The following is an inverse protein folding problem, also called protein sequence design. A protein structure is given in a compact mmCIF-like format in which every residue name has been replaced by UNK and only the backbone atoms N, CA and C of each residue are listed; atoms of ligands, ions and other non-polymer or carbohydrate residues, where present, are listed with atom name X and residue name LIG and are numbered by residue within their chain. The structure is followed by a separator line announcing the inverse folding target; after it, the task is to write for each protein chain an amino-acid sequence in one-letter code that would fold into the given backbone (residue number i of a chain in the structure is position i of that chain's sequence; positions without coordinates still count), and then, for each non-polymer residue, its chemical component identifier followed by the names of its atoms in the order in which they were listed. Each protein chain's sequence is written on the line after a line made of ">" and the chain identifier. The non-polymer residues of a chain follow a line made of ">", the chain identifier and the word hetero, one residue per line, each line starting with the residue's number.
data_IF_209275700748
#
_entry.id   IF_209275700748
#
_cell.length_a   1.000
_cell.length_b   1.000
_cell.length_c   1.000
_cell.angle_alpha   90.00
_cell.angle_beta   90.00
_cell.angle_gamma   90.00
#
_symmetry.space_group_name_H-M   'P 1'
#
loop_
_entity.id
_entity.type
_entity.pdbx_description
1 polymer ?
#
# COMPACT_ATOMS: atom_id res chain seq x y z
N UNK A 1 -1.90 -5.58 12.67
CA UNK A 1 -2.17 -5.73 11.57
C UNK A 1 -2.67 -7.09 10.96
N UNK A 2 -1.82 -8.12 11.80
CA UNK A 2 -2.47 -9.63 11.27
C UNK A 2 -3.14 -10.22 11.52
N UNK A 3 -3.39 -9.97 12.54
CA UNK A 3 -5.16 -10.71 13.22
C UNK A 3 -6.36 -10.16 11.93
N UNK A 4 -6.12 -8.88 11.75
CA UNK A 4 -7.17 -8.02 10.97
C UNK A 4 -6.93 -8.72 9.23
N UNK A 5 -5.85 -9.39 8.72
CA UNK A 5 -5.51 -9.85 8.22
C UNK A 5 -5.88 -11.25 7.91
N UNK A 6 -5.64 -11.92 9.56
CA UNK A 6 -6.07 -13.24 9.07
C UNK A 6 -7.58 -13.35 9.17
N UNK A 7 -8.42 -12.46 10.01
CA UNK A 7 -9.83 -12.74 9.78
C UNK A 7 -10.61 -12.20 8.51
N UNK A 8 -9.90 -11.27 8.15
CA UNK A 8 -10.55 -10.97 6.62
C UNK A 8 -10.21 -12.21 5.54
N UNK A 9 -9.15 -12.80 5.64
CA UNK A 9 -8.53 -14.02 4.63
C UNK A 9 -9.74 -15.10 4.74
N UNK A 10 -10.43 -14.99 6.01
CA UNK A 10 -11.26 -16.03 6.00
C UNK A 10 -13.01 -15.83 5.54
N UNK A 11 -12.78 -14.52 5.40
CA UNK A 11 -14.32 -14.06 4.53
C UNK A 11 -14.24 -14.47 2.91
N UNK A 12 -13.03 -15.55 2.42
CA UNK A 12 -13.56 -15.63 1.13
C UNK A 12 -13.83 -16.67 0.88
N UNK A 13 -14.64 -17.02 -0.04
CA UNK A 13 -15.47 -18.47 -0.10
C UNK A 13 -14.71 -19.49 -0.54
N UNK A 14 -14.84 -20.72 -0.22
CA UNK A 14 -14.25 -21.63 -0.84
C UNK A 14 -13.74 -21.76 -2.42
N UNK A 15 -14.69 -21.28 -3.16
CA UNK A 15 -15.22 -21.29 -4.53
C UNK A 15 -13.52 -20.17 -5.09
N UNK A 16 -14.02 -19.19 -4.32
CA UNK A 16 -13.15 -18.02 -4.83
C UNK A 16 -11.31 -18.49 -3.74
N UNK A 17 -11.03 -19.23 -3.67
CA UNK A 17 -9.83 -19.21 -2.55
C UNK A 17 -8.63 -19.39 -3.71
N UNK A 18 -8.67 -19.12 -5.48
CA UNK A 18 -7.81 -19.81 -6.06
C UNK A 18 -7.60 -18.13 -6.74
N UNK A 19 -8.66 -17.41 -6.36
CA UNK A 19 -8.82 -16.12 -6.72
C UNK A 19 -7.46 -15.29 -6.59
N UNK A 20 -6.59 -13.90 -6.59
CA UNK A 20 -5.92 -13.32 -6.21
C UNK A 20 -6.49 -12.45 -4.67
N UNK A 21 -5.22 -11.72 -3.86
CA UNK A 21 -6.04 -11.19 -2.81
C UNK A 21 -4.95 -10.01 -3.07
N UNK A 22 -5.41 -8.71 -2.87
CA UNK A 22 -4.82 -7.39 -3.23
C UNK A 22 -4.18 -6.54 -2.16
N UNK A 23 -3.13 -6.09 -1.60
CA UNK A 23 -2.37 -5.63 -1.13
C UNK A 23 -2.51 -4.13 -1.60
N UNK A 24 -3.65 -2.87 -1.44
CA UNK A 24 -3.55 -1.54 -2.06
C UNK A 24 -2.42 -1.06 -0.72
N UNK A 25 -1.60 0.16 -1.30
CA UNK A 25 -0.65 1.19 -0.90
C UNK A 25 -1.14 2.31 -1.41
N UNK A 26 -1.36 2.96 -0.15
CA UNK A 26 -1.43 4.68 -0.34
C UNK A 26 -0.80 5.66 0.52
N UNK A 27 -0.71 6.51 0.36
CA UNK A 27 -0.15 8.01 1.32
C UNK A 27 -1.19 9.26 1.18
N UNK A 28 -1.95 9.50 2.23
CA UNK A 28 -2.76 10.33 2.30
C UNK A 28 -2.21 11.63 3.63
N UNK A 29 -1.72 12.81 3.23
CA UNK A 29 -1.44 13.95 3.86
C UNK A 29 -3.02 14.72 4.66
N UNK A 30 -2.78 14.90 5.94
CA UNK A 30 -3.25 15.18 6.82
C UNK A 30 -2.68 16.58 6.89
N UNK A 31 -3.17 17.87 6.72
CA UNK A 31 -2.61 19.21 6.95
C UNK A 31 -2.61 19.62 8.88
N UNK A 32 -1.81 20.42 9.18
CA UNK A 32 -1.84 21.10 9.76
C UNK A 32 -1.33 22.56 10.07
N UNK A 33 -2.04 23.04 11.14
CA UNK A 33 -1.86 24.67 11.57
C UNK A 33 -0.07 24.91 12.35
N UNK A 34 0.90 25.42 11.49
CA UNK A 34 1.93 25.67 12.30
C UNK A 34 2.60 24.30 12.65
N UNK A 35 3.94 24.10 13.12
CA UNK A 35 4.54 23.14 13.27
C UNK A 35 4.44 22.61 15.05
N UNK A 36 3.49 23.02 15.55
CA UNK A 36 3.28 22.36 16.93
C UNK A 36 2.83 21.08 17.18
N UNK A 37 2.33 20.46 16.45
CA UNK A 37 1.95 19.04 16.33
C UNK A 37 3.68 17.80 16.75
N UNK A 38 3.55 17.08 17.57
CA UNK A 38 4.65 16.35 16.96
C UNK A 38 4.81 15.55 15.53
N UNK A 39 5.74 15.48 15.10
CA UNK A 39 5.97 14.64 13.96
C UNK A 39 5.52 15.20 12.77
N UNK A 40 5.04 16.67 12.75
CA UNK A 40 4.87 17.75 11.55
C UNK A 40 5.92 17.46 10.37
N UNK A 41 5.23 17.71 9.33
CA UNK A 41 6.17 17.74 8.31
C UNK A 41 6.02 18.47 7.30
N UNK A 42 6.98 19.16 6.62
CA UNK A 42 6.51 20.61 5.16
C UNK A 42 6.82 19.25 4.29
N UNK A 43 5.46 18.63 3.65
CA UNK A 43 5.05 18.05 2.49
C UNK A 43 4.62 18.63 1.55
N UNK A 44 4.95 18.18 0.30
CA UNK A 44 4.27 18.47 -1.12
C UNK A 44 3.19 18.26 -1.46
N UNK A 45 2.25 19.41 -1.53
CA UNK A 45 0.93 19.18 -1.98
C UNK A 45 0.44 19.08 -3.32
N UNK A 46 0.75 17.91 -3.83
CA UNK A 46 0.38 17.12 -5.14
C UNK A 46 -1.08 18.37 -5.60
N UNK A 47 -1.71 18.43 -4.95
CA UNK A 47 -3.36 18.88 -5.15
C UNK A 47 -3.59 20.54 -5.24
N UNK A 48 -2.58 20.94 -4.78
CA UNK A 48 -2.97 22.78 -4.62
C UNK A 48 -2.14 23.41 -5.69
N UNK A 49 -3.14 24.30 -6.14
CA UNK A 49 -2.71 24.98 -7.41
C UNK A 49 -2.40 26.77 -7.01
N UNK A 50 -2.13 26.64 -5.89
CA UNK A 50 -2.19 28.12 -5.33
C UNK A 50 -0.80 28.87 -5.31
N UNK A 51 0.31 28.20 -5.94
CA UNK A 51 1.46 28.00 -6.09
C UNK A 51 2.30 28.43 -4.91
N UNK A 52 2.62 27.64 -3.38
CA UNK A 52 3.01 27.22 -2.95
C UNK A 52 2.48 25.94 -2.52
N UNK A 53 3.65 24.92 -2.93
CA UNK A 53 3.25 23.10 -3.15
C UNK A 53 3.54 22.70 -2.24
N UNK A 54 3.84 23.45 -0.76
CA UNK A 54 4.26 22.70 0.61
C UNK A 54 3.35 23.24 1.16
N UNK A 55 2.56 22.29 2.63
CA UNK A 55 2.18 22.12 3.79
C UNK A 55 2.48 21.74 4.32
N UNK A 56 1.81 22.05 5.96
CA UNK A 56 3.06 21.30 7.30
C UNK A 56 1.35 20.51 7.49
N UNK A 57 2.37 19.10 7.76
CA UNK A 57 1.41 17.87 8.04
C UNK A 57 1.83 16.44 8.55
N UNK A 58 1.22 16.08 8.46
CA UNK A 58 1.52 14.52 9.21
C UNK A 58 1.13 13.48 7.55
N UNK A 59 2.14 12.62 7.00
CA UNK A 59 1.45 11.39 6.25
C UNK A 59 1.66 10.39 6.79
N UNK A 60 0.37 9.66 6.21
CA UNK A 60 0.14 8.64 6.65
C UNK A 60 0.40 7.54 5.43
N UNK A 61 1.19 6.27 5.74
CA UNK A 61 1.20 5.46 4.47
C UNK A 61 0.29 4.14 5.17
N UNK A 62 -1.10 4.18 4.48
CA UNK A 62 -1.57 2.81 4.40
C UNK A 62 -1.62 1.37 3.57
N UNK A 63 -2.09 0.49 4.36
CA UNK A 63 -2.40 -0.66 3.58
C UNK A 63 -3.24 -1.77 3.73
N UNK A 64 -4.31 -1.79 2.80
CA UNK A 64 -5.30 -2.45 3.02
C UNK A 64 -5.51 -3.40 2.20
N UNK A 65 -6.31 -4.56 2.73
CA UNK A 65 -6.38 -5.79 1.84
C UNK A 65 -7.57 -5.90 1.18
N UNK A 66 -7.60 -6.41 -0.27
CA UNK A 66 -8.71 -6.54 -1.05
C UNK A 66 -9.22 -7.88 -1.24
N UNK A 67 -10.35 -8.65 -0.40
CA UNK A 67 -10.30 -10.41 -0.86
C UNK A 67 -11.69 -10.61 -1.39
N UNK A 68 -11.48 -11.11 -2.55
CA UNK A 68 -12.80 -11.47 -3.11
C UNK A 68 -13.89 -12.27 -2.32
N UNK A 69 -15.01 -11.62 -2.97
CA UNK A 69 -16.33 -11.98 -2.10
C UNK A 69 -17.20 -12.28 -3.55
N UNK A 70 -18.30 -12.75 -3.25
CA UNK A 70 -19.71 -12.86 -4.08
C UNK A 70 -20.50 -11.70 -4.08
N UNK A 71 -21.13 -10.87 -5.10
CA UNK A 71 -21.93 -9.62 -5.03
C UNK A 71 -22.66 -9.86 -5.95
N UNK A 72 -23.91 -10.34 -6.25
CA UNK A 72 -24.48 -10.91 -7.33
C UNK A 72 -24.03 -11.84 -8.26
N UNK A 73 -23.97 -12.92 -7.91
CA UNK A 73 -23.56 -13.84 -8.98
C UNK A 73 -21.77 -13.44 -9.51
N UNK A 74 -21.71 -12.07 -9.48
CA UNK A 74 -20.09 -11.43 -9.52
C UNK A 74 -18.87 -11.53 -8.67
N UNK A 75 -17.80 -11.96 -8.76
CA UNK A 75 -16.60 -11.45 -7.81
C UNK A 75 -16.73 -10.08 -7.94
N UNK A 76 -16.47 -9.43 -6.31
CA UNK A 76 -16.14 -8.23 -6.49
C UNK A 76 -14.89 -8.02 -5.59
N UNK A 77 -14.17 -7.50 -5.35
CA UNK A 77 -13.52 -6.99 -3.88
C UNK A 77 -13.94 -6.35 -2.57
N UNK A 78 -13.82 -7.14 -1.16
CA UNK A 78 -14.24 -6.22 -0.26
C UNK A 78 -12.73 -5.80 0.29
N UNK A 79 -12.58 -4.29 0.44
CA UNK A 79 -11.35 -3.78 1.06
C UNK A 79 -11.45 -3.77 2.37
N UNK A 80 -10.34 -4.23 3.07
CA UNK A 80 -10.65 -4.02 4.57
C UNK A 80 -9.27 -3.52 5.23
N UNK A 81 -9.21 -2.34 5.89
CA UNK A 81 -7.87 -1.79 6.11
C UNK A 81 -7.39 -2.35 7.20
N UNK A 82 -6.00 -2.50 7.07
CA UNK A 82 -5.35 -3.47 7.82
C UNK A 82 -4.62 -2.64 8.92
N UNK A 83 -4.08 -1.51 8.31
CA UNK A 83 -3.54 -0.41 9.00
C UNK A 83 -2.74 1.02 8.37
N UNK A 84 -3.06 1.86 9.74
CA UNK A 84 -1.89 3.48 8.81
C UNK A 84 -0.89 3.74 9.65
N UNK A 85 0.41 4.14 9.41
CA UNK A 85 0.92 4.33 9.79
C UNK A 85 1.32 5.44 9.51
N UNK A 86 1.89 5.95 10.49
CA UNK A 86 2.30 7.92 10.34
C UNK A 86 3.72 8.03 9.83
N UNK A 87 4.34 8.35 8.96
CA UNK A 87 5.69 8.62 8.94
C UNK A 87 6.28 9.84 9.43
N UNK A 88 7.36 9.34 10.21
CA UNK A 88 8.02 9.89 10.91
C UNK A 88 9.00 10.50 10.74
N UNK A 89 9.74 9.99 9.18
CA UNK A 89 11.09 10.50 8.69
C UNK A 89 12.25 9.49 9.38
N UNK A 90 12.12 8.62 9.63
CA UNK A 90 12.72 7.68 10.47
C UNK A 90 13.59 6.79 8.93
N UNK A 91 12.81 6.38 8.43
CA UNK A 91 12.56 5.95 6.81
C UNK A 91 12.24 6.41 5.74
N UNK A 92 12.22 6.41 4.69
CA UNK A 92 11.38 6.74 3.85
C UNK A 92 10.17 6.15 3.87
N UNK A 93 8.43 6.47 3.02
CA UNK A 93 7.72 6.40 2.80
C UNK A 93 7.62 4.98 2.47
N UNK A 94 8.83 4.68 1.46
CA UNK A 94 8.15 3.31 0.73
C UNK A 94 9.46 2.40 1.56
N UNK A 95 10.34 2.31 2.19
CA UNK A 95 10.77 1.70 3.40
C UNK A 95 9.56 1.87 4.54
N UNK A 96 8.77 1.98 5.17
CA UNK A 96 7.54 2.44 5.82
C UNK A 96 6.32 1.33 5.12
N UNK A 97 6.25 1.21 3.73
CA UNK A 97 5.21 0.63 3.22
C UNK A 97 6.04 -0.51 2.97
N UNK A 98 7.22 -0.86 2.74
CA UNK A 98 7.58 -2.65 2.86
C UNK A 98 7.39 -3.23 4.14
N UNK A 99 7.85 -2.37 4.58
CA UNK A 99 7.97 -3.02 6.07
C UNK A 99 6.20 -3.22 7.02
N UNK A 100 5.60 -2.86 6.48
CA UNK A 100 4.13 -2.89 6.70
C UNK A 100 3.71 -4.26 5.68
N UNK A 101 3.75 -4.46 4.32
CA UNK A 101 3.50 -5.90 3.44
C UNK A 101 4.58 -6.94 4.44
N UNK A 102 5.58 -6.66 4.72
CA UNK A 102 6.82 -8.32 5.27
C UNK A 102 5.86 -8.02 6.56
N UNK A 103 5.48 -7.15 7.54
CA UNK A 103 4.70 -8.07 8.55
C UNK A 103 3.20 -8.18 8.58
N UNK A 104 2.41 -8.31 7.17
CA UNK A 104 1.59 -9.00 6.79
C UNK A 104 1.65 -10.54 6.69
N UNK A 105 2.59 -10.13 5.55
CA UNK A 105 2.94 -11.33 4.31
C UNK A 105 3.03 -12.94 5.15
N UNK A 106 3.50 -12.70 6.35
CA UNK A 106 3.25 -14.72 6.94
C UNK A 106 1.51 -14.96 7.20
N UNK A 107 1.01 -14.12 7.38
CA UNK A 107 -0.78 -14.70 7.11
C UNK A 107 -0.87 -15.25 5.90
N UNK A 108 -0.37 -14.83 4.74
CA UNK A 108 -0.68 -15.33 3.18
C UNK A 108 -0.11 -16.16 2.33
N UNK A 109 0.81 -16.96 3.49
CA UNK A 109 1.05 -17.91 3.14
C UNK A 109 0.49 -18.94 2.78
N UNK A 110 -0.75 -19.11 2.39
CA UNK A 110 -2.14 -20.11 2.48
C UNK A 110 -2.61 -19.58 0.87
N UNK A 111 -2.35 -18.63 0.72
CA UNK A 111 -2.93 -17.51 -0.38
C UNK A 111 -1.91 -18.39 -1.72
N UNK A 112 -2.67 -18.83 -2.89
CA UNK A 112 -1.51 -18.60 -4.33
C UNK A 112 -1.25 -17.33 -5.28
N UNK A 113 -2.29 -16.07 -4.90
CA UNK A 113 -1.16 -15.02 -5.21
C UNK A 113 -2.16 -14.09 -4.27
N UNK A 114 -1.15 -12.92 -3.95
CA UNK A 114 -0.94 -11.79 -3.63
C UNK A 114 -0.40 -10.63 -4.23
N UNK A 115 -0.99 -9.99 -4.55
CA UNK A 115 -0.61 -8.92 -5.76
C UNK A 115 -1.10 -7.63 -5.00
N UNK A 116 0.52 -6.75 -4.42
CA UNK A 116 -0.03 -5.33 -4.48
C UNK A 116 -0.20 -4.37 -5.51
N UNK A 117 -0.92 -3.48 -5.26
CA UNK A 117 -1.76 -2.39 -6.08
C UNK A 117 -1.25 -1.20 -5.17
N UNK A 118 -0.32 -0.25 -6.92
CA UNK A 118 -0.03 0.96 -5.62
C UNK A 118 0.09 1.99 -6.97
N UNK A 119 0.38 3.37 -6.74
CA UNK A 119 0.53 4.24 -7.73
C UNK A 119 1.86 4.46 -8.24
N UNK A 120 2.23 4.82 -9.00
CA UNK A 120 3.19 5.38 -9.92
C UNK A 120 4.61 5.94 -8.90
N UNK A 121 3.89 6.52 -7.71
CA UNK A 121 4.81 7.10 -7.09
C UNK A 121 5.93 5.95 -6.45
N UNK A 122 5.15 4.82 -5.89
CA UNK A 122 5.79 3.87 -4.94
C UNK A 122 6.68 2.90 -6.15
N UNK A 123 6.55 3.40 -7.62
CA UNK A 123 7.38 2.53 -8.67
C UNK A 123 9.28 3.05 -7.93
N UNK A 124 9.19 2.15 -7.11
CA UNK A 124 10.99 2.47 -7.12
C UNK A 124 11.51 1.40 -6.39
N UNK A 125 12.75 1.24 -6.46
CA UNK A 125 13.78 -0.36 -6.41
C UNK A 125 13.63 -0.85 -4.48
N UNK A 126 13.33 0.08 -4.10
CA UNK A 126 12.99 -0.34 -2.04
C UNK A 126 11.52 -0.72 -2.04
N UNK A 127 10.65 -0.77 -2.64
CA UNK A 127 9.40 -2.26 -2.99
C UNK A 127 9.34 -2.77 -3.59
N UNK A 128 9.51 -2.03 -5.36
CA UNK A 128 9.66 -3.78 -6.13
C UNK A 128 11.03 -4.73 -5.93
N UNK A 129 11.79 -4.13 -5.22
CA UNK A 129 12.39 -5.58 -4.44
C UNK A 129 11.89 -6.41 -3.43
N UNK A 130 10.59 -6.17 -2.84
CA UNK A 130 9.82 -7.00 -1.37
C UNK A 130 9.33 -8.28 -2.49
N UNK A 131 8.64 -8.09 -3.93
CA UNK A 131 8.23 -9.14 -4.60
C UNK A 131 9.29 -10.06 -4.50
N UNK A 132 10.91 -10.38 -4.65
CA UNK A 132 11.67 -11.05 -4.81
C UNK A 132 11.47 -12.02 -3.37
N UNK A 133 11.43 -11.52 -2.21
CA UNK A 133 11.39 -12.01 -0.81
C UNK A 133 10.49 -12.96 -0.33
N UNK A 134 9.06 -12.84 -1.09
CA UNK A 134 7.57 -13.46 -1.52
C UNK A 134 7.25 -14.55 -2.52
N UNK A 135 7.47 -15.56 -2.48
CA UNK A 135 7.07 -16.43 -4.24
C UNK A 135 5.37 -16.15 -4.84
N UNK A 136 5.00 -15.82 -3.45
CA UNK A 136 3.59 -16.10 -3.93
C UNK A 136 3.27 -14.55 -4.21
N UNK A 137 3.96 -13.33 -3.93
CA UNK A 137 3.54 -12.21 -4.39
C UNK A 137 4.65 -11.20 -5.20
N UNK A 138 3.49 -10.54 -6.25
CA UNK A 138 3.23 -9.89 -7.02
C UNK A 138 3.28 -8.75 -7.14
N UNK A 139 3.67 -7.37 -7.95
CA UNK A 139 3.35 -5.41 -8.11
C UNK A 139 2.54 -5.43 -9.74
N UNK A 140 0.97 -4.65 -8.98
CA UNK A 140 0.81 -3.99 -10.27
C UNK A 140 0.97 -2.81 -9.91
N UNK A 141 1.82 -1.94 -10.91
CA UNK A 141 2.08 -0.49 -10.46
C UNK A 141 1.75 0.64 -11.51
N UNK A 142 0.90 1.77 -12.24
CA UNK A 142 1.22 2.75 -12.87
C UNK A 142 2.68 2.95 -12.91
N UNK A 143 3.09 2.95 -14.75
CA UNK A 143 4.26 3.94 -14.71
C UNK A 143 3.89 5.14 -14.70
N UNK A 144 5.23 5.59 -14.38
CA UNK A 144 5.49 7.37 -15.21
C UNK A 144 5.98 7.36 -16.39
N UNK A 145 5.86 7.94 -17.30
CA UNK A 145 6.62 8.54 -18.44
C UNK A 145 8.15 9.16 -18.78
N UNK A 146 8.65 9.67 -17.02
CA UNK A 146 9.67 9.97 -16.62
C UNK A 146 10.51 8.80 -16.25
N UNK A 147 10.23 7.90 -15.38
CA UNK A 147 10.84 7.08 -14.89
C UNK A 147 11.30 6.26 -15.84
N UNK A 148 12.64 6.04 -16.82
CA UNK A 148 13.79 5.89 -17.15
C UNK A 148 13.17 3.78 -17.10
N UNK A 149 11.80 2.94 -18.07
CA UNK A 149 12.06 2.25 -18.09
C UNK A 149 13.42 1.24 -19.37
N UNK A 150 14.44 1.73 -18.16
CA UNK A 150 16.12 1.16 -18.52
C UNK A 150 16.59 0.58 -17.38
N UNK A 151 16.92 -1.07 -17.65
CA UNK A 151 17.42 -1.86 -16.75
C UNK A 151 17.03 -2.83 -15.96
N UNK A 152 16.03 -3.25 -16.34
CA UNK A 152 15.20 -3.95 -15.39
C UNK A 152 14.63 -5.38 -16.70
N UNK A 153 15.32 -5.31 -17.80
CA UNK A 153 15.18 -6.88 -18.52
C UNK A 153 16.73 -7.61 -18.17
#
# INVERSE_FOLDING_TARGET
>A
MNVTAKMALHLIPEQLKSQPVFLCIDDTIISKFGTKFENVSKLFDHATHNGCNYLNGHCFVSLMLCVPVWNRDKISYLAVPLGYRMWQKKESKLELAASMVRHVMPEFSSQKNVIILCDSWYTKQNLVSIVKEYPNLDLIENARADSIIYDHL
#
